data_IF_664065195789
#
_entry.id   IF_664065195789
#
_cell.length_a   1.000
_cell.length_b   1.000
_cell.length_c   1.000
_cell.angle_alpha   90.00
_cell.angle_beta   90.00
_cell.angle_gamma   90.00
#
_symmetry.space_group_name_H-M   'P 1'
#
loop_
_entity.id
_entity.type
_entity.pdbx_description
1 polymer ?
#
# COMPACT_ATOMS: atom_id res chain seq x y z
N UNK A 1 8.25 93.62 -1.52
CA UNK A 1 8.95 92.31 -1.82
C UNK A 1 9.09 91.30 -0.26
N UNK A 2 8.49 90.17 -0.52
CA UNK A 2 8.10 89.58 1.02
C UNK A 2 8.00 88.22 1.12
N UNK A 3 9.00 87.16 0.48
CA UNK A 3 9.21 85.44 -0.02
C UNK A 3 8.12 85.16 1.29
N UNK A 4 7.21 84.52 1.05
CA UNK A 4 6.31 83.69 2.30
C UNK A 4 6.80 82.26 1.72
N UNK A 5 7.55 81.32 3.21
CA UNK A 5 7.78 80.48 2.82
C UNK A 5 6.98 79.81 3.52
N UNK A 6 5.94 78.63 3.02
CA UNK A 6 5.10 77.64 3.20
C UNK A 6 5.65 76.30 3.70
N UNK A 7 5.46 75.90 4.86
CA UNK A 7 5.90 74.59 5.39
C UNK A 7 4.59 73.58 5.34
N UNK A 8 5.25 72.55 4.17
CA UNK A 8 4.24 71.47 3.96
C UNK A 8 4.63 70.52 5.12
N UNK A 9 3.64 70.45 6.01
CA UNK A 9 3.60 69.42 7.15
C UNK A 9 3.44 67.82 7.00
N UNK A 10 4.07 67.37 6.51
CA UNK A 10 4.12 65.82 5.84
C UNK A 10 3.76 64.86 6.87
N UNK A 11 1.88 64.26 6.61
CA UNK A 11 2.07 63.30 8.13
C UNK A 11 1.92 62.21 7.81
N UNK A 12 2.93 61.27 8.29
CA UNK A 12 3.11 60.01 8.36
C UNK A 12 2.34 59.31 8.64
N UNK A 13 1.41 58.55 7.97
CA UNK A 13 0.60 57.79 8.31
C UNK A 13 1.10 56.26 9.02
N UNK A 14 1.48 55.70 9.87
CA UNK A 14 1.72 54.20 9.44
C UNK A 14 0.71 53.35 10.03
N UNK A 15 1.00 52.94 8.74
CA UNK A 15 0.22 51.50 8.43
C UNK A 15 0.78 50.33 9.10
N UNK A 16 -0.18 49.94 10.03
CA UNK A 16 0.30 49.11 11.09
C UNK A 16 -0.12 47.72 10.78
N UNK A 17 0.13 46.77 9.66
CA UNK A 17 0.26 45.55 9.42
C UNK A 17 -0.44 44.12 10.27
N UNK A 18 -1.12 43.98 10.61
CA UNK A 18 -1.39 43.07 11.63
C UNK A 18 -1.03 41.88 10.58
N UNK A 19 -0.19 40.71 10.92
CA UNK A 19 0.08 39.92 10.74
C UNK A 19 -0.46 38.74 11.52
N UNK A 20 -1.74 38.80 11.14
CA UNK A 20 -2.14 37.39 11.46
C UNK A 20 -1.69 36.16 11.35
N UNK A 21 -1.57 35.25 12.19
CA UNK A 21 -1.23 33.59 12.45
C UNK A 21 -1.84 33.16 11.31
N UNK A 22 -1.50 32.56 10.34
CA UNK A 22 -2.45 31.32 9.64
C UNK A 22 -2.33 30.58 10.40
N UNK A 23 -3.87 30.16 11.39
CA UNK A 23 -4.18 29.26 12.44
C UNK A 23 -4.09 27.83 11.16
N UNK A 24 -2.80 26.80 10.82
CA UNK A 24 -3.16 25.76 10.00
C UNK A 24 -3.87 24.76 9.97
N UNK A 25 -4.69 24.51 9.71
CA UNK A 25 -5.99 23.64 9.63
C UNK A 25 -5.44 22.31 9.47
N UNK A 26 -5.01 21.09 10.51
CA UNK A 26 -4.60 20.00 10.08
C UNK A 26 -5.11 19.33 8.94
N UNK A 27 -5.07 19.31 8.16
CA UNK A 27 -5.78 18.30 6.61
C UNK A 27 -6.52 16.80 7.53
N UNK A 28 -7.82 17.10 7.63
CA UNK A 28 -8.29 15.73 8.40
C UNK A 28 -7.83 14.19 7.09
N UNK A 29 -7.82 14.65 6.19
CA UNK A 29 -7.43 13.66 5.02
C UNK A 29 -6.67 12.67 5.41
N UNK A 30 -5.84 13.22 5.91
CA UNK A 30 -3.93 12.63 6.27
C UNK A 30 -4.49 11.38 7.14
N UNK A 31 -5.18 11.51 8.14
CA UNK A 31 -5.70 10.88 8.95
C UNK A 31 -6.63 9.11 9.09
N UNK A 32 -7.39 9.72 8.29
CA UNK A 32 -8.25 8.81 7.33
C UNK A 32 -7.54 7.83 6.26
N UNK A 33 -6.93 8.23 5.76
CA UNK A 33 -5.64 7.63 4.87
C UNK A 33 -4.80 6.61 5.79
N UNK A 34 -3.80 7.62 6.92
CA UNK A 34 -3.23 6.17 7.21
C UNK A 34 -3.83 5.31 8.76
N UNK A 35 -5.11 5.75 8.65
CA UNK A 35 -5.73 3.66 9.08
C UNK A 35 -6.38 3.06 8.45
N UNK A 36 -6.38 3.88 7.14
CA UNK A 36 -7.03 2.34 6.00
C UNK A 36 -5.74 1.83 5.91
N UNK A 37 -4.33 2.85 5.93
CA UNK A 37 -3.27 1.66 5.31
C UNK A 37 -2.71 0.77 6.45
N UNK A 38 -3.23 1.22 7.99
CA UNK A 38 -2.70 0.08 9.15
C UNK A 38 -3.71 -0.99 8.71
N UNK A 39 -5.45 -0.73 8.39
CA UNK A 39 -6.25 -1.36 8.20
C UNK A 39 -5.93 -2.85 7.11
N UNK A 40 -5.37 -2.30 5.97
CA UNK A 40 -4.76 -3.14 4.94
C UNK A 40 -3.80 -3.91 5.11
N UNK A 41 -2.79 -3.24 5.99
CA UNK A 41 -1.60 -4.03 6.33
C UNK A 41 -2.08 -5.22 7.62
N UNK A 42 -2.96 -4.58 8.14
CA UNK A 42 -3.88 -6.21 8.96
C UNK A 42 -4.33 -6.86 8.42
N UNK A 43 -4.84 -6.55 7.25
CA UNK A 43 -4.95 -7.93 6.42
C UNK A 43 -4.24 -8.49 5.45
N UNK A 44 -2.59 -7.84 5.12
CA UNK A 44 -1.85 -8.58 4.96
C UNK A 44 -1.24 -9.26 5.77
N UNK A 45 -0.70 -9.13 7.03
CA UNK A 45 -0.52 -10.04 7.77
C UNK A 45 -1.04 -11.36 8.34
N UNK A 46 -2.70 -11.38 8.18
CA UNK A 46 -3.28 -12.17 8.28
C UNK A 46 -3.44 -13.02 6.98
N UNK A 47 -2.84 -12.85 5.71
CA UNK A 47 -3.28 -13.52 4.40
C UNK A 47 -1.65 -14.55 5.20
N UNK A 48 -0.54 -13.45 5.20
CA UNK A 48 0.87 -14.25 5.33
C UNK A 48 0.45 -15.54 6.46
N UNK A 49 -0.51 -15.31 7.42
CA UNK A 49 -0.29 -15.98 8.45
C UNK A 49 -1.41 -17.65 8.15
N UNK A 50 -2.31 -17.02 7.32
CA UNK A 50 -3.34 -18.29 6.80
C UNK A 50 -3.19 -18.92 5.37
N UNK A 51 -1.72 -18.32 4.70
CA UNK A 51 -1.64 -19.05 3.46
C UNK A 51 -0.24 -19.86 3.59
N UNK A 52 -0.30 -21.15 3.17
CA UNK A 52 0.80 -21.87 2.80
C UNK A 52 1.80 -21.75 1.59
N UNK A 53 2.91 -22.32 1.19
CA UNK A 53 4.25 -22.09 0.32
C UNK A 53 4.27 -23.25 0.44
N UNK A 54 4.62 -23.64 -1.35
CA UNK A 54 5.80 -24.67 -1.61
C UNK A 54 6.92 -24.97 -0.42
N UNK A 55 7.25 -26.40 -0.70
CA UNK A 55 8.51 -26.51 0.55
C UNK A 55 9.50 -25.79 -0.09
N UNK A 56 9.96 -25.75 -1.37
CA UNK A 56 10.82 -24.66 -1.98
C UNK A 56 10.70 -23.39 -1.94
N UNK A 57 9.82 -22.65 -1.51
CA UNK A 57 9.44 -21.36 -1.02
C UNK A 57 9.48 -20.87 0.15
N UNK A 58 9.21 -21.92 1.35
CA UNK A 58 9.78 -21.51 2.87
C UNK A 58 10.59 -21.40 3.12
N UNK A 59 11.16 -20.34 3.54
CA UNK A 59 12.17 -19.93 4.13
C UNK A 59 12.81 -20.96 5.09
N UNK A 60 13.88 -20.87 5.53
CA UNK A 60 14.67 -21.16 6.10
C UNK A 60 14.02 -20.65 7.49
N UNK A 61 14.61 -21.86 8.70
CA UNK A 61 14.12 -21.72 9.71
C UNK A 61 14.29 -19.66 10.89
N UNK A 62 15.56 -19.65 9.88
CA UNK A 62 16.38 -18.15 10.09
C UNK A 62 15.56 -16.92 9.18
N UNK A 63 15.27 -17.08 8.18
CA UNK A 63 14.78 -16.04 7.08
C UNK A 63 13.17 -15.93 7.38
N UNK A 64 13.18 -14.10 7.40
CA UNK A 64 11.67 -13.72 7.55
C UNK A 64 10.77 -14.06 6.24
N UNK A 65 9.47 -13.70 6.54
CA UNK A 65 8.72 -13.72 5.15
C UNK A 65 8.94 -12.26 4.81
N UNK A 66 9.36 -12.21 3.72
CA UNK A 66 9.20 -11.17 2.50
C UNK A 66 8.19 -10.75 2.41
N UNK A 67 7.35 -9.85 2.62
CA UNK A 67 6.52 -8.45 1.55
C UNK A 67 6.70 -7.32 0.99
N UNK A 68 6.13 -7.46 0.01
CA UNK A 68 6.78 -6.37 -0.93
C UNK A 68 5.73 -5.24 -1.25
N UNK A 69 5.81 -4.32 -1.33
CA UNK A 69 4.65 -3.23 -1.07
C UNK A 69 5.23 -2.51 -2.96
N UNK A 70 4.22 -2.63 -3.78
CA UNK A 70 4.75 -2.05 -4.89
C UNK A 70 3.71 -0.10 -4.41
N UNK A 71 3.99 0.39 -4.33
CA UNK A 71 3.26 1.77 -4.37
C UNK A 71 3.95 2.74 -3.44
N UNK A 72 3.05 3.35 -2.64
CA UNK A 72 4.00 4.40 -1.94
C UNK A 72 4.38 4.31 -0.42
N UNK A 73 5.37 5.10 -0.06
CA UNK A 73 6.34 4.88 0.90
C UNK A 73 5.24 4.40 2.47
N UNK A 74 4.39 5.68 2.81
CA UNK A 74 3.80 5.98 3.72
C UNK A 74 2.77 4.15 3.57
N UNK A 75 2.30 3.37 2.48
CA UNK A 75 1.99 2.02 2.72
C UNK A 75 3.06 1.47 3.07
N UNK A 76 4.19 1.13 2.93
CA UNK A 76 5.29 0.26 3.13
C UNK A 76 5.33 0.40 4.24
N UNK A 77 5.50 1.66 4.91
CA UNK A 77 5.91 2.32 6.75
C UNK A 77 4.71 1.89 7.47
N UNK A 78 3.14 1.93 6.95
CA UNK A 78 2.63 1.21 7.73
C UNK A 78 2.19 0.43 7.71
N UNK A 79 2.60 -0.72 6.87
CA UNK A 79 2.48 -2.30 6.43
C UNK A 79 3.85 -2.65 7.50
N UNK A 80 4.51 -2.18 7.31
CA UNK A 80 5.86 -2.37 8.53
C UNK A 80 5.86 -2.40 9.56
N UNK A 81 4.86 -0.94 10.46
CA UNK A 81 4.48 -0.66 11.35
C UNK A 81 3.86 -1.80 12.26
N UNK A 82 2.54 -2.26 11.57
CA UNK A 82 1.72 -3.41 11.50
C UNK A 82 2.53 -4.73 11.49
N UNK A 83 3.39 -4.71 10.64
CA UNK A 83 3.95 -6.18 11.19
C UNK A 83 4.81 -6.47 12.10
N UNK A 84 5.60 -5.40 12.40
CA UNK A 84 6.25 -5.25 14.04
C UNK A 84 5.44 -5.54 14.86
N UNK A 85 4.00 -4.79 15.27
CA UNK A 85 3.23 -4.52 16.28
C UNK A 85 2.62 -6.42 15.79
N UNK A 86 2.59 -7.18 15.56
CA UNK A 86 1.91 -8.31 14.94
C UNK A 86 3.00 -9.61 15.40
N UNK A 87 4.58 -9.08 15.28
CA UNK A 87 5.08 -10.19 16.22
C UNK A 87 5.24 -10.64 14.77
N UNK A 88 6.32 -12.25 15.26
CA UNK A 88 6.57 -12.89 14.57
C UNK A 88 5.37 -13.78 14.10
N UNK A 89 5.14 -14.28 13.03
CA UNK A 89 4.16 -15.29 12.28
C UNK A 89 4.89 -16.88 11.74
N UNK A 90 3.98 -17.39 12.43
CA UNK A 90 4.62 -18.53 12.86
C UNK A 90 6.69 -19.10 12.97
N UNK A 91 6.89 -18.13 13.27
CA UNK A 91 8.26 -17.94 14.40
C UNK A 91 9.14 -16.87 13.86
N UNK A 92 8.74 -16.47 13.08
CA UNK A 92 9.98 -15.94 12.03
C UNK A 92 9.11 -14.39 12.18
N UNK A 93 10.01 -13.20 11.26
CA UNK A 93 9.83 -11.99 11.04
C UNK A 93 9.07 -11.51 10.04
N UNK A 94 8.43 -11.01 10.05
CA UNK A 94 8.06 -9.38 8.54
C UNK A 94 9.09 -8.97 8.02
N UNK A 95 9.77 -9.08 7.30
CA UNK A 95 10.44 -8.32 6.32
C UNK A 95 9.55 -7.24 5.30
N UNK A 96 9.19 -6.15 5.32
CA UNK A 96 8.70 -5.27 4.24
C UNK A 96 9.71 -4.32 3.35
N UNK A 97 9.39 -4.59 2.60
CA UNK A 97 10.10 -4.12 1.31
C UNK A 97 9.51 -3.39 0.22
N UNK A 98 9.80 -2.07 -0.32
CA UNK A 98 9.50 -1.38 -1.04
C UNK A 98 9.91 -1.44 -2.38
N UNK A 99 8.57 -1.39 -3.77
CA UNK A 99 9.13 -1.30 -5.02
C UNK A 99 8.52 -0.42 -5.78
N UNK A 100 8.81 0.39 -6.64
CA UNK A 100 8.63 1.40 -7.86
C UNK A 100 8.66 0.36 -9.11
N UNK A 101 7.37 1.01 -10.00
CA UNK A 101 7.08 0.42 -11.24
C UNK A 101 6.91 1.77 -11.91
N UNK A 102 7.18 3.03 -11.86
CA UNK A 102 7.39 4.24 -12.19
C UNK A 102 8.03 4.25 -13.67
N UNK A 103 8.86 3.76 -13.58
CA UNK A 103 9.75 4.24 -15.47
C UNK A 103 10.12 2.62 -14.93
N UNK A 104 10.88 2.60 -16.61
CA UNK A 104 11.51 0.86 -17.45
C UNK A 104 12.80 0.94 -16.03
N UNK A 105 13.30 1.60 -15.90
CA UNK A 105 14.19 0.86 -15.15
C UNK A 105 14.28 0.48 -13.22
N UNK A 106 12.81 1.52 -12.76
CA UNK A 106 11.99 0.71 -11.79
C UNK A 106 11.42 -0.86 -12.10
N UNK A 107 10.91 -1.23 -13.15
CA UNK A 107 10.59 -2.19 -13.69
C UNK A 107 11.15 -2.87 -13.07
N UNK A 108 12.65 -3.13 -14.15
CA UNK A 108 13.73 -4.12 -14.10
C UNK A 108 13.77 -4.06 -12.47
N UNK A 109 14.44 -3.40 -11.59
CA UNK A 109 14.84 -3.46 -10.26
C UNK A 109 14.30 -3.98 -9.64
N UNK A 110 12.57 -3.60 -9.95
CA UNK A 110 10.85 -4.20 -8.89
C UNK A 110 10.71 -5.67 -9.13
N UNK A 111 11.47 -6.43 -10.74
CA UNK A 111 11.51 -8.23 -10.98
C UNK A 111 12.12 -8.73 -10.03
N UNK A 112 13.75 -7.98 -9.58
CA UNK A 112 14.55 -9.03 -8.79
C UNK A 112 14.11 -8.78 -6.96
N UNK A 113 13.87 -7.57 -6.87
CA UNK A 113 12.89 -7.27 -5.67
C UNK A 113 11.67 -8.33 -5.54
N UNK A 114 10.93 -8.40 -6.04
CA UNK A 114 9.64 -9.50 -6.45
C UNK A 114 9.78 -10.68 -6.12
N UNK A 115 10.81 -11.74 -6.64
CA UNK A 115 11.09 -12.80 -6.69
C UNK A 115 11.43 -13.58 -4.88
N UNK A 116 11.88 -12.41 -4.63
CA UNK A 116 12.21 -12.77 -3.66
C UNK A 116 11.06 -12.99 -2.45
N UNK A 117 9.88 -12.07 -2.91
CA UNK A 117 9.16 -11.86 -1.74
C UNK A 117 7.93 -13.16 -1.75
N UNK A 118 7.36 -13.45 -0.85
CA UNK A 118 5.94 -14.02 -0.32
C UNK A 118 4.58 -13.72 -0.77
N UNK A 119 4.93 -12.28 0.07
CA UNK A 119 3.67 -11.59 -0.79
C UNK A 119 3.98 -10.74 -1.33
N UNK A 120 3.42 -9.94 -2.50
CA UNK A 120 3.41 -8.46 -3.32
C UNK A 120 2.00 -8.27 -2.83
N UNK A 121 2.27 -7.03 -2.63
CA UNK A 121 1.13 -6.19 -2.13
C UNK A 121 0.89 -4.61 -3.34
N UNK A 122 -0.14 -4.48 -3.81
CA UNK A 122 -0.36 -3.59 -5.26
C UNK A 122 -1.22 -2.43 -4.90
N UNK A 123 -0.81 -1.39 -4.07
CA UNK A 123 -1.34 -0.44 -3.39
C UNK A 123 -1.41 0.87 -4.42
N UNK A 124 -2.44 0.96 -5.04
CA UNK A 124 -3.24 1.99 -5.50
C UNK A 124 -2.67 2.67 -6.89
N UNK A 125 -2.29 1.37 -7.88
CA UNK A 125 -1.47 1.57 -9.16
C UNK A 125 -2.87 1.75 -10.26
N UNK A 126 -2.14 2.30 -11.48
CA UNK A 126 -3.09 2.38 -12.72
C UNK A 126 -3.22 0.38 -12.45
N UNK A 127 -4.29 0.52 -13.71
CA UNK A 127 -4.99 -1.15 -13.81
C UNK A 127 -3.39 -1.35 -15.08
N UNK A 128 -2.85 -0.89 -15.78
CA UNK A 128 -1.85 -0.75 -16.67
C UNK A 128 -0.23 -1.02 -15.73
N UNK A 129 0.01 -0.72 -15.23
CA UNK A 129 1.23 -1.18 -13.93
C UNK A 129 0.59 -2.15 -12.83
N UNK A 130 -0.22 -2.35 -12.33
CA UNK A 130 -0.86 -3.39 -11.68
C UNK A 130 -0.44 -4.47 -12.32
N UNK A 131 -1.25 -4.61 -13.77
CA UNK A 131 -1.03 -5.78 -14.90
C UNK A 131 0.54 -5.82 -15.06
N UNK A 132 1.39 -5.54 -15.23
CA UNK A 132 2.78 -5.02 -15.34
C UNK A 132 3.11 -6.10 -14.20
N UNK A 133 3.14 -5.25 -13.01
CA UNK A 133 3.35 -6.28 -11.42
C UNK A 133 2.83 -8.29 -11.64
N UNK A 134 1.99 -8.10 -12.04
CA UNK A 134 1.11 -9.73 -11.85
C UNK A 134 1.71 -10.37 -12.86
N UNK A 135 2.27 -9.97 -14.33
CA UNK A 135 2.87 -10.06 -15.40
C UNK A 135 4.21 -10.61 -14.75
N UNK A 136 5.13 -10.28 -13.57
CA UNK A 136 6.56 -10.03 -13.07
C UNK A 136 6.67 -11.22 -12.40
N UNK A 137 5.39 -11.82 -11.86
CA UNK A 137 4.91 -12.85 -11.06
C UNK A 137 4.53 -13.90 -10.84
N UNK A 138 3.73 -13.62 -12.36
CA UNK A 138 2.79 -14.87 -12.89
C UNK A 138 3.03 -16.32 -12.38
N UNK A 139 4.01 -16.93 -12.87
CA UNK A 139 4.81 -18.18 -12.70
C UNK A 139 5.36 -18.10 -11.53
N UNK A 140 5.12 -17.68 -10.06
CA UNK A 140 5.54 -17.86 -8.71
C UNK A 140 4.84 -17.85 -7.86
N UNK A 141 5.27 -18.89 -6.73
CA UNK A 141 4.41 -18.55 -5.79
C UNK A 141 4.45 -17.65 -4.64
N UNK A 142 4.11 -16.50 -5.12
CA UNK A 142 3.73 -15.36 -4.37
C UNK A 142 2.44 -14.88 -4.19
N UNK A 143 1.88 -15.01 -3.14
CA UNK A 143 0.77 -14.29 -2.91
C UNK A 143 0.46 -12.32 -2.92
N UNK A 144 -0.55 -12.55 -4.71
CA UNK A 144 -0.44 -11.05 -4.87
C UNK A 144 -1.73 -10.74 -4.74
N UNK A 145 -1.64 -9.00 -3.71
CA UNK A 145 -2.74 -8.74 -3.40
C UNK A 145 -3.18 -7.13 -3.67
N UNK A 146 -3.86 -6.80 -4.08
CA UNK A 146 -4.32 -5.32 -4.28
C UNK A 146 -5.45 -4.87 -3.79
N UNK A 147 -5.64 -3.04 -4.02
CA UNK A 147 -6.55 -2.47 -2.83
C UNK A 147 -7.55 -1.55 -4.44
N UNK A 148 -7.05 -1.83 -6.23
CA UNK A 148 -7.25 -1.56 -6.74
C UNK A 148 -8.61 -2.42 -7.42
N UNK A 149 -10.36 -1.64 -7.63
CA UNK A 149 -11.23 -2.31 -7.74
C UNK A 149 -11.13 -2.93 -8.35
N UNK A 150 -11.84 -4.36 -8.51
CA UNK A 150 -12.02 -5.26 -9.78
C UNK A 150 -9.97 -6.21 -9.38
N UNK A 151 -8.97 -6.10 -8.82
CA UNK A 151 -7.61 -6.41 -8.78
C UNK A 151 -7.69 -7.87 -8.85
N UNK A 152 -9.07 -8.95 -8.36
CA UNK A 152 -9.13 -10.11 -8.22
C UNK A 152 -9.69 -10.72 -10.14
N UNK A 153 -10.59 -10.10 -10.29
CA UNK A 153 -10.74 -10.40 -11.59
C UNK A 153 -10.26 -10.07 -12.90
N UNK A 154 -9.26 -9.17 -12.38
CA UNK A 154 -7.69 -9.16 -13.17
C UNK A 154 -6.49 -9.79 -13.12
N UNK A 155 -6.75 -10.95 -12.66
CA UNK A 155 -5.86 -11.67 -12.65
C UNK A 155 -4.36 -11.73 -11.03
N UNK A 156 -4.90 -10.87 -10.08
CA UNK A 156 -4.36 -11.28 -9.04
C UNK A 156 -5.48 -12.13 -8.21
N UNK A 157 -4.55 -12.56 -6.51
CA UNK A 157 -5.27 -13.37 -6.18
C UNK A 157 -6.19 -12.56 -4.87
N UNK A 158 -6.61 -11.69 -4.05
CA UNK A 158 -6.99 -11.55 -3.56
C UNK A 158 -7.22 -9.66 -3.67
N UNK A 159 -8.18 -9.35 -3.80
CA UNK A 159 -8.62 -7.86 -3.81
C UNK A 159 -9.39 -7.23 -2.91
N UNK A 160 -8.32 -6.52 -1.99
CA UNK A 160 -9.30 -5.82 -0.65
C UNK A 160 -10.51 -4.76 -1.72
N UNK A 161 -11.69 -4.62 -0.79
CA UNK A 161 -12.66 -3.75 -0.86
C UNK A 161 -13.06 -3.34 -0.31
N UNK A 162 -12.97 -1.51 -0.47
CA UNK A 162 -14.07 -0.65 0.47
C UNK A 162 -15.73 -1.04 0.28
N UNK A 163 -15.94 -1.33 1.43
CA UNK A 163 -17.53 -1.81 1.31
C UNK A 163 -18.15 -0.50 2.58
N UNK A 164 -18.79 0.29 2.04
CA UNK A 164 -19.09 0.86 2.86
C UNK A 164 -17.93 1.71 4.33
N UNK A 165 -18.59 1.35 5.04
CA UNK A 165 -17.64 1.68 6.46
C UNK A 165 -16.48 0.29 7.01
N UNK A 166 -16.45 -1.03 6.26
CA UNK A 166 -15.53 -1.45 6.38
C UNK A 166 -14.65 -2.08 5.32
N UNK A 167 -13.57 -2.53 5.07
CA UNK A 167 -12.87 -3.34 4.43
C UNK A 167 -12.93 -4.77 4.20
N UNK A 168 -13.75 -5.77 3.02
CA UNK A 168 -13.61 -6.51 2.93
C UNK A 168 -12.56 -6.89 1.36
N UNK A 169 -12.70 -7.89 1.28
CA UNK A 169 -11.55 -8.78 0.10
C UNK A 169 -12.44 -9.91 -0.74
N UNK A 170 -12.40 -9.97 -2.06
CA UNK A 170 -12.39 -10.37 -3.24
C UNK A 170 -11.48 -11.85 -3.32
N UNK A 171 -11.42 -13.03 -3.25
CA UNK A 171 -10.15 -14.07 -3.77
C UNK A 171 -10.62 -14.38 -4.95
N UNK A 172 -9.56 -14.60 -6.14
CA UNK A 172 -9.98 -15.95 -7.17
C UNK A 172 -8.98 -17.01 -6.82
N UNK A 173 -9.74 -17.98 -6.42
CA UNK A 173 -9.34 -19.23 -5.66
C UNK A 173 -8.57 -20.28 -6.88
N UNK A 174 -8.77 -20.15 -8.55
CA UNK A 174 -8.09 -20.37 -9.56
C UNK A 174 -6.48 -20.12 -9.44
N UNK A 175 -7.08 -18.90 -9.30
CA UNK A 175 -5.38 -17.81 -9.25
C UNK A 175 -4.20 -18.23 -8.26
N UNK A 176 -4.82 -18.74 -6.83
CA UNK A 176 -4.27 -18.92 -5.92
C UNK A 176 -3.70 -20.17 -6.47
N UNK A 177 -4.73 -21.58 -6.55
CA UNK A 177 -4.40 -23.02 -6.85
C UNK A 177 -2.92 -22.79 -8.06
N UNK A 178 -2.63 -21.82 -9.13
CA UNK A 178 -2.36 -22.35 -10.42
C UNK A 178 -0.96 -21.53 -9.92
N UNK A 179 -0.44 -20.83 -8.78
CA UNK A 179 0.61 -20.40 -8.57
C UNK A 179 0.86 -21.54 -7.21
N UNK A 180 0.48 -22.27 -6.83
CA UNK A 180 0.69 -23.67 -5.96
C UNK A 180 0.25 -23.31 -4.58
N UNK A 181 -0.08 -22.07 -4.54
CA UNK A 181 -0.42 -21.55 -3.17
C UNK A 181 -1.98 -21.89 -2.03
N UNK A 182 -2.09 -22.31 -1.20
CA UNK A 182 -2.79 -23.10 -0.47
C UNK A 182 -3.01 -21.41 0.87
N UNK A 183 -4.31 -21.05 0.60
CA UNK A 183 -5.07 -19.82 1.36
C UNK A 183 -5.89 -20.67 2.11
N UNK A 184 -6.21 -20.94 3.69
CA UNK A 184 -7.02 -21.25 4.36
C UNK A 184 -8.60 -21.03 4.12
N UNK A 185 -9.41 -22.55 3.88
CA UNK A 185 -10.97 -21.77 4.03
C UNK A 185 -11.28 -21.19 4.46
N UNK A 186 -11.00 -21.08 5.82
CA UNK A 186 -11.43 -20.04 7.12
C UNK A 186 -10.93 -18.21 6.59
N UNK A 187 -10.14 -18.22 5.77
CA UNK A 187 -9.97 -16.69 4.98
C UNK A 187 -10.77 -16.93 3.95
N UNK A 188 -10.94 -17.63 2.86
CA UNK A 188 -11.78 -17.86 1.73
C UNK A 188 -13.09 -17.60 2.04
N UNK A 189 -13.65 -18.23 3.25
CA UNK A 189 -14.89 -17.99 3.85
C UNK A 189 -14.88 -16.92 3.92
N UNK A 190 -14.23 -15.64 3.89
CA UNK A 190 -14.82 -14.40 4.49
C UNK A 190 -14.42 -13.60 3.41
N UNK A 191 -13.98 -14.24 2.36
CA UNK A 191 -14.10 -13.43 0.68
C UNK A 191 -15.32 -13.64 0.33
N UNK A 192 -15.47 -12.98 -1.01
CA UNK A 192 -16.47 -12.60 -1.93
C UNK A 192 -15.76 -13.26 -3.03
N UNK A 193 -16.02 -15.03 -3.25
CA UNK A 193 -15.17 -15.57 -4.73
C UNK A 193 -15.64 -14.96 -5.54
N UNK A 194 -14.39 -14.90 -6.37
CA UNK A 194 -14.77 -14.65 -8.00
C UNK A 194 -14.40 -16.07 -8.68
N UNK A 195 -14.98 -16.38 -9.75
CA UNK A 195 -14.16 -17.03 -10.71
C UNK A 195 -13.49 -16.47 -11.75
N UNK A 196 -12.62 -17.20 -12.32
CA UNK A 196 -11.88 -16.92 -13.19
C UNK A 196 -12.89 -17.31 -14.59
N UNK A 197 -13.47 -16.39 -15.75
CA UNK A 197 -14.12 -16.63 -16.71
C UNK A 197 -13.17 -17.35 -16.98
N UNK A 198 -13.80 -18.98 -17.33
CA UNK A 198 -13.55 -19.97 -18.25
C UNK A 198 -13.21 -19.34 -19.89
#
# INVERSE_FOLDING_TARGET
MATGRRRVRLCALLALFACLPALAVPSTSSTTDTRLLQVEGAFLVNFLRYTDWPPQRLPSASDPYVVTVVGSQDAADAVAAVASAAGAIRGRHVLVRRASVATAADRAAASEILRGSHLVFVQSLSPLDAGAVLDMVRDLPILTVGDAPGFAASGGMLGLVRARSRLAFEADPAAIRDAGLMVSAKVLKLATLRGSPR
#
